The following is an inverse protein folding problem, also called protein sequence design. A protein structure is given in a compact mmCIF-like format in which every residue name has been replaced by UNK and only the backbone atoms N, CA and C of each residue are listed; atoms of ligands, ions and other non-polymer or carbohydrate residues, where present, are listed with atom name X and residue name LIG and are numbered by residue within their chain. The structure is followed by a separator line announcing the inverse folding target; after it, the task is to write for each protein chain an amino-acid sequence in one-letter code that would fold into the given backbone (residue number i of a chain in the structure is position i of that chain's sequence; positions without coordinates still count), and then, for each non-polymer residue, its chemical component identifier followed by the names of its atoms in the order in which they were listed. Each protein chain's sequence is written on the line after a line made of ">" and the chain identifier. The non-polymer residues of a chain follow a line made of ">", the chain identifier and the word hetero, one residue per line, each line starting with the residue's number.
data_IF_373982774947
#
_entry.id   IF_373982774947
#
_cell.length_a   1.000
_cell.length_b   1.000
_cell.length_c   1.000
_cell.angle_alpha   90.00
_cell.angle_beta   90.00
_cell.angle_gamma   90.00
#
_symmetry.space_group_name_H-M   'P 1'
#
loop_
_entity.id
_entity.type
_entity.pdbx_description
1 polymer ?
#
# COMPACT_ATOMS: atom_id res chain seq x y z
N UNK A 1 -1.98 -6.63 -18.10
CA UNK A 1 -1.10 -5.99 -18.44
C UNK A 1 0.05 -5.90 -18.59
N UNK A 2 0.17 -7.40 -17.74
CA UNK A 2 1.97 -7.81 -17.88
C UNK A 2 2.06 -8.75 -19.57
N UNK A 3 0.79 -9.52 -20.12
CA UNK A 3 1.03 -9.82 -21.28
C UNK A 3 1.13 -8.74 -21.92
N UNK A 4 0.30 -7.67 -21.93
CA UNK A 4 0.67 -6.69 -22.68
C UNK A 4 2.50 -5.87 -22.70
N UNK A 5 3.08 -6.61 -22.23
CA UNK A 5 4.86 -6.29 -22.08
C UNK A 5 5.41 -5.64 -20.88
N UNK A 6 4.21 -5.27 -19.92
CA UNK A 6 4.45 -4.47 -18.87
C UNK A 6 5.46 -5.30 -17.72
N UNK A 7 6.33 -4.70 -17.10
CA UNK A 7 7.32 -5.49 -16.48
C UNK A 7 6.79 -4.94 -14.80
N UNK A 8 6.40 -3.94 -14.91
CA UNK A 8 5.71 -3.94 -13.56
C UNK A 8 4.42 -2.86 -13.61
N UNK A 9 3.58 -2.89 -12.34
CA UNK A 9 2.16 -2.36 -12.22
C UNK A 9 2.15 -0.59 -12.31
N UNK A 10 3.21 -0.50 -11.22
CA UNK A 10 3.48 1.24 -11.36
C UNK A 10 5.42 1.69 -11.94
N UNK A 11 6.31 1.33 -10.32
CA UNK A 11 7.35 1.55 -11.24
C UNK A 11 8.31 1.17 -10.01
N UNK A 12 9.20 1.23 -10.25
CA UNK A 12 10.26 -0.08 -9.38
C UNK A 12 10.45 1.52 -8.03
N UNK A 13 10.53 2.51 -8.68
CA UNK A 13 11.15 3.39 -7.36
C UNK A 13 10.46 3.13 -6.00
N UNK A 14 11.10 3.15 -4.72
CA UNK A 14 10.01 3.45 -3.27
C UNK A 14 9.28 4.47 -3.38
N UNK A 15 8.09 4.68 -3.02
CA UNK A 15 7.35 6.24 -3.02
C UNK A 15 7.68 6.97 -2.09
N UNK A 16 7.22 8.28 -2.80
CA UNK A 16 7.96 9.11 -2.37
C UNK A 16 7.71 9.98 -0.83
N UNK A 17 6.30 9.44 -0.38
CA UNK A 17 5.79 9.40 1.02
C UNK A 17 6.22 8.54 1.78
N UNK A 18 6.67 7.47 1.17
CA UNK A 18 7.22 6.37 2.18
C UNK A 18 8.82 7.04 2.53
N UNK A 19 9.43 7.03 1.79
CA UNK A 19 10.78 8.39 1.73
C UNK A 19 10.84 9.13 2.67
N UNK A 20 9.75 9.95 2.74
CA UNK A 20 9.78 10.86 3.55
C UNK A 20 9.45 10.42 4.93
N UNK A 21 8.43 9.61 5.15
CA UNK A 21 8.57 9.15 6.66
C UNK A 21 9.45 8.78 6.76
N UNK A 22 10.25 7.72 6.60
CA UNK A 22 11.47 7.46 6.81
C UNK A 22 12.44 8.57 7.51
N UNK A 23 12.62 9.51 6.56
CA UNK A 23 13.58 10.93 6.53
C UNK A 23 12.98 11.42 7.94
N UNK A 24 11.58 11.92 8.41
CA UNK A 24 11.06 12.18 9.25
C UNK A 24 10.94 11.40 10.64
N UNK A 25 10.92 10.10 10.68
CA UNK A 25 10.51 9.34 11.65
C UNK A 25 11.13 8.08 11.66
N UNK A 26 12.74 7.79 11.07
CA UNK A 26 13.53 6.67 11.18
C UNK A 26 12.88 5.71 12.13
N UNK A 27 13.09 6.23 13.67
CA UNK A 27 12.46 5.70 14.77
C UNK A 27 11.40 4.49 14.79
N UNK A 28 10.36 4.58 13.53
CA UNK A 28 9.21 4.37 13.37
C UNK A 28 9.82 2.75 12.79
N UNK A 29 10.53 2.67 11.74
CA UNK A 29 11.28 1.67 10.91
C UNK A 29 11.87 0.59 11.79
N UNK A 30 11.77 0.58 12.86
CA UNK A 30 12.63 -0.18 13.73
C UNK A 30 11.89 -1.47 14.19
N UNK A 31 12.85 -2.63 14.21
CA UNK A 31 12.02 -3.73 14.71
C UNK A 31 11.20 -4.51 13.65
N UNK A 32 10.66 -5.38 13.59
CA UNK A 32 9.60 -6.16 12.49
C UNK A 32 8.16 -5.52 11.78
N UNK A 33 8.46 -5.68 10.70
CA UNK A 33 7.87 -4.96 9.58
C UNK A 33 6.96 -5.37 9.15
N UNK A 34 5.48 -4.96 8.71
CA UNK A 34 4.53 -6.23 7.86
C UNK A 34 4.02 -4.79 6.51
N UNK A 35 4.45 -5.27 5.60
CA UNK A 35 3.73 -4.87 4.28
C UNK A 35 2.17 -5.28 3.84
N UNK A 36 1.42 -4.37 3.77
CA UNK A 36 -0.12 -4.60 3.78
C UNK A 36 -0.82 -4.70 2.06
N UNK A 37 -0.63 -5.90 1.33
CA UNK A 37 -0.80 -5.59 -0.03
C UNK A 37 0.26 -4.77 -0.17
N UNK A 38 0.93 -5.29 -0.55
CA UNK A 38 2.92 -5.00 -1.00
C UNK A 38 2.45 -5.34 -2.83
N UNK A 39 1.83 -5.75 -3.22
CA UNK A 39 2.05 -6.09 -4.68
C UNK A 39 3.12 -6.69 -4.99
N UNK A 40 3.99 -5.88 -6.21
CA UNK A 40 5.17 -6.44 -6.83
C UNK A 40 5.98 -5.78 -5.72
N UNK A 41 6.12 -5.74 -4.78
CA UNK A 41 7.16 -5.61 -3.39
C UNK A 41 7.93 -4.34 -3.49
N UNK A 42 7.69 -3.36 -4.45
CA UNK A 42 8.39 -2.12 -4.50
C UNK A 42 8.93 -1.52 -3.15
N UNK A 43 7.95 -1.36 -2.18
CA UNK A 43 8.50 -0.41 -0.61
C UNK A 43 9.24 -1.58 0.10
N UNK A 44 8.53 -2.73 0.17
CA UNK A 44 9.15 -3.65 0.46
C UNK A 44 10.64 -3.97 0.32
N UNK A 45 11.10 -4.18 -1.34
CA UNK A 45 12.44 -4.37 -1.69
C UNK A 45 12.97 -3.35 -1.63
N UNK A 46 12.75 -2.05 -0.84
CA UNK A 46 13.34 -0.55 -0.86
C UNK A 46 14.01 -0.67 0.43
N UNK A 47 12.96 -1.27 1.61
CA UNK A 47 13.26 -1.78 3.15
C UNK A 47 14.31 -2.52 3.53
N UNK A 48 14.15 -3.52 2.63
CA UNK A 48 14.96 -5.20 2.33
C UNK A 48 16.49 -4.68 2.13
N UNK A 49 16.49 -3.78 1.21
CA UNK A 49 17.70 -3.51 0.82
C UNK A 49 18.56 -2.38 1.97
N UNK A 50 17.59 -1.41 2.83
CA UNK A 50 18.30 -1.11 4.18
C UNK A 50 18.92 -1.64 5.14
N UNK A 51 18.12 -3.23 4.76
CA UNK A 51 18.22 -4.15 5.84
C UNK A 51 17.21 -4.49 6.81
N UNK A 52 16.17 -3.68 6.97
CA UNK A 52 14.79 -3.29 8.02
C UNK A 52 14.25 -5.31 7.50
N UNK A 53 14.20 -6.31 8.41
CA UNK A 53 12.84 -7.34 8.74
C UNK A 53 11.28 -6.61 8.34
N UNK A 54 10.77 -6.84 6.95
CA UNK A 54 10.20 -7.07 6.58
C UNK A 54 9.41 -8.30 5.97
N UNK A 55 7.92 -8.57 6.23
CA UNK A 55 7.11 -9.30 5.89
C UNK A 55 6.15 -8.86 5.44
N UNK A 56 6.15 -9.27 3.66
CA UNK A 56 5.48 -8.64 2.35
C UNK A 56 4.03 -9.42 2.38
N UNK A 57 3.24 -8.86 2.40
CA UNK A 57 1.85 -9.70 1.87
C UNK A 57 0.94 -9.20 0.98
N UNK A 58 0.57 -10.17 0.30
CA UNK A 58 -0.09 -9.70 -0.81
C UNK A 58 -1.56 -10.95 -0.82
N UNK A 59 -2.62 -10.85 -1.85
CA UNK A 59 -3.50 -11.59 -2.22
C UNK A 59 -2.98 -11.90 -3.82
N UNK A 60 -2.16 -11.38 -4.72
CA UNK A 60 -2.01 -12.12 -5.70
C UNK A 60 -0.46 -12.74 -6.08
N UNK A 61 -0.81 -13.78 -6.47
CA UNK A 61 0.40 -15.08 -6.26
C UNK A 61 1.29 -14.45 -7.27
N UNK A 62 0.47 -13.60 -8.41
CA UNK A 62 1.44 -13.38 -9.64
C UNK A 62 2.41 -12.07 -9.57
N UNK A 63 2.02 -11.09 -8.32
CA UNK A 63 2.67 -9.99 -7.98
C UNK A 63 4.20 -10.39 -6.75
N UNK A 64 3.61 -11.20 -6.27
CA UNK A 64 4.26 -12.11 -5.20
C UNK A 64 5.76 -12.76 -5.95
N UNK A 65 5.40 -13.51 -6.92
CA UNK A 65 6.02 -14.23 -8.10
C UNK A 65 6.94 -13.28 -8.51
N UNK A 66 6.69 -11.80 -9.24
CA UNK A 66 7.50 -10.69 -9.37
C UNK A 66 8.12 -10.26 -8.35
N UNK A 67 7.42 -10.08 -7.34
CA UNK A 67 8.83 -9.57 -6.37
C UNK A 67 9.99 -10.22 -5.91
N UNK A 68 9.30 -11.72 -5.81
CA UNK A 68 10.88 -12.83 -5.50
C UNK A 68 11.81 -12.56 -6.44
N UNK A 69 11.42 -12.41 -8.18
CA UNK A 69 12.27 -12.69 -9.00
C UNK A 69 13.09 -10.83 -8.64
N UNK A 70 12.42 -9.90 -8.37
CA UNK A 70 12.58 -8.63 -8.40
C UNK A 70 14.05 -8.52 -7.17
N UNK A 71 13.42 -9.41 -6.03
CA UNK A 71 14.20 -9.76 -5.15
C UNK A 71 15.62 -10.33 -5.09
N UNK A 72 15.58 -11.44 -5.87
CA UNK A 72 16.28 -12.31 -6.31
C UNK A 72 17.98 -11.46 -7.48
N UNK A 73 17.45 -11.00 -7.89
CA UNK A 73 18.00 -10.01 -9.08
C UNK A 73 18.49 -8.76 -7.91
N UNK A 74 18.18 -8.36 -7.17
CA UNK A 74 18.98 -7.29 -6.30
C UNK A 74 19.78 -8.42 -4.99
N UNK A 75 19.65 -9.77 -4.51
CA UNK A 75 20.31 -10.35 -4.07
C UNK A 75 19.76 -10.26 -2.52
N UNK A 76 18.59 -9.76 -2.49
CA UNK A 76 17.32 -9.79 -1.31
C UNK A 76 17.29 -10.84 -1.08
N UNK A 77 16.94 -10.84 1.01
CA UNK A 77 16.22 -12.29 0.90
C UNK A 77 14.38 -11.85 0.95
N UNK A 78 13.97 -13.23 -0.07
CA UNK A 78 12.41 -13.43 -0.61
C UNK A 78 11.50 -13.58 0.30
N UNK A 79 12.16 -14.66 1.66
CA UNK A 79 11.43 -15.62 2.44
C UNK A 79 9.93 -14.77 2.96
N UNK A 80 10.51 -13.62 3.21
CA UNK A 80 9.03 -13.03 3.81
C UNK A 80 8.19 -12.40 2.76
N UNK A 81 8.09 -12.91 1.70
CA UNK A 81 6.97 -12.85 0.79
C UNK A 81 5.66 -13.36 0.97
N UNK A 82 4.48 -13.70 1.80
CA UNK A 82 3.64 -14.25 1.77
C UNK A 82 2.26 -14.37 0.97
N UNK A 83 1.73 -15.22 0.68
CA UNK A 83 0.04 -15.02 0.02
C UNK A 83 -0.62 -14.93 1.26
N UNK A 84 -1.20 -14.34 1.61
CA UNK A 84 -2.26 -13.63 2.58
C UNK A 84 -2.98 -12.84 2.10
N UNK A 85 -4.78 -12.67 2.58
CA UNK A 85 -5.45 -12.30 2.63
C UNK A 85 -5.25 -10.88 4.03
N UNK A 86 -5.17 -9.83 3.69
CA UNK A 86 -5.18 -8.46 4.55
C UNK A 86 -6.55 -8.45 6.01
N UNK A 87 -7.83 -8.73 5.02
CA UNK A 87 -8.78 -8.88 5.63
C UNK A 87 -8.89 -9.94 7.29
N UNK A 88 -7.79 -10.71 7.03
CA UNK A 88 -7.93 -11.86 7.91
C UNK A 88 -6.62 -12.27 8.80
N UNK A 89 -5.23 -12.13 7.94
CA UNK A 89 -3.57 -11.87 8.40
C UNK A 89 -3.80 -13.58 9.57
N UNK A 90 -4.12 -14.37 8.38
CA UNK A 90 -4.44 -15.79 9.00
C UNK A 90 -2.94 -16.42 9.39
N UNK A 91 -2.39 -16.45 10.40
CA UNK A 91 -0.85 -17.27 10.65
C UNK A 91 -0.07 -16.16 11.12
N UNK A 92 -0.11 -15.19 11.14
CA UNK A 92 0.32 -14.25 11.94
C UNK A 92 0.26 -13.62 13.27
N UNK A 93 0.99 -14.37 14.34
CA UNK A 93 0.62 -13.97 16.11
C UNK A 93 0.44 -12.24 16.31
N UNK A 94 -0.01 -12.50 17.49
CA UNK A 94 -0.77 -10.96 18.23
C UNK A 94 0.79 -10.54 18.52
N UNK A 95 0.66 -8.95 18.69
CA UNK A 95 2.04 -8.60 19.19
C UNK A 95 3.42 -8.88 18.64
N UNK A 96 3.56 -9.43 17.22
CA UNK A 96 4.07 -9.77 16.14
C UNK A 96 5.08 -9.04 15.61
N UNK A 97 4.72 -7.63 15.48
CA UNK A 97 5.23 -6.42 14.32
C UNK A 97 5.14 -5.39 15.47
N UNK A 98 6.44 -4.31 14.99
CA UNK A 98 6.40 -3.41 15.66
C UNK A 98 6.18 -2.29 14.55
N UNK A 99 5.87 -1.93 13.26
CA UNK A 99 5.36 -1.67 12.71
C UNK A 99 4.42 -2.26 11.27
N UNK A 100 3.16 -1.50 11.22
CA UNK A 100 2.66 -2.25 10.02
C UNK A 100 2.84 -0.97 8.76
N UNK A 101 2.37 -1.37 7.78
CA UNK A 101 2.33 -0.27 6.38
C UNK A 101 1.48 -0.75 5.63
N UNK A 102 0.44 -0.04 5.68
CA UNK A 102 -0.66 -0.10 4.21
C UNK A 102 -0.49 1.36 3.53
N UNK A 103 0.54 0.70 2.33
CA UNK A 103 0.71 2.08 0.88
C UNK A 103 -0.05 1.87 -0.06
N UNK A 104 -1.37 2.60 -0.23
CA UNK A 104 -2.16 2.54 -1.05
C UNK A 104 -3.00 1.54 -1.27
N UNK A 105 -3.17 0.41 -0.52
CA UNK A 105 -4.00 -0.91 -0.26
C UNK A 105 -5.36 -0.63 0.27
N UNK A 106 -5.65 0.14 1.22
CA UNK A 106 -6.37 -0.21 1.94
C UNK A 106 -8.23 0.29 1.26
N UNK A 107 -7.95 1.42 0.19
CA UNK A 107 -8.74 2.16 -0.50
C UNK A 107 -9.94 0.87 -1.28
N UNK A 108 -8.84 -0.14 -1.37
CA UNK A 108 -9.49 -1.13 -2.51
C UNK A 108 -10.51 -2.13 -1.39
N UNK A 109 -10.42 -2.29 0.04
CA UNK A 109 -11.03 -2.67 0.79
C UNK A 109 -13.01 -1.68 1.08
N UNK A 110 -13.12 -1.86 0.11
CA UNK A 110 -14.73 -1.10 0.18
C UNK A 110 -15.87 -1.40 0.81
N UNK A 111 -16.15 -2.66 1.48
CA UNK A 111 -16.67 -2.98 2.32
C UNK A 111 -16.71 -2.77 3.79
N UNK A 112 -17.09 -2.08 4.32
CA UNK A 112 -17.07 -1.58 5.64
C UNK A 112 -17.26 -2.88 6.98
N UNK A 113 -17.39 -3.56 7.09
CA UNK A 113 -17.05 -4.91 7.68
C UNK A 113 -15.80 -5.46 7.68
N UNK A 114 -15.64 -5.59 5.96
CA UNK A 114 -14.09 -6.03 5.73
C UNK A 114 -12.51 -5.15 5.92
N UNK A 115 -13.10 -4.10 6.48
CA UNK A 115 -12.01 -2.71 6.67
C UNK A 115 -12.25 -2.30 8.06
N UNK A 116 -13.33 -2.87 9.24
CA UNK A 116 -13.14 -2.90 10.10
C UNK A 116 -12.68 -3.98 10.93
N UNK A 117 -12.49 -4.81 10.12
CA UNK A 117 -11.95 -6.58 9.86
C UNK A 117 -10.74 -6.52 9.94
N UNK A 118 -9.79 -5.81 8.78
CA UNK A 118 -8.66 -5.75 8.65
C UNK A 118 -7.88 -5.00 9.57
N UNK A 119 -8.55 -3.83 10.04
CA UNK A 119 -7.57 -2.32 11.08
C UNK A 119 -7.99 -3.14 12.33
N UNK A 120 -8.66 -4.16 12.99
CA UNK A 120 -8.82 -4.27 14.13
C UNK A 120 -7.74 -5.87 14.21
N UNK A 121 -7.73 -6.91 12.82
CA UNK A 121 -6.55 -7.36 12.99
C UNK A 121 -5.51 -6.69 12.85
N UNK A 122 -5.22 -5.57 11.82
CA UNK A 122 -3.53 -5.34 12.34
C UNK A 122 -3.52 -4.82 13.18
N UNK A 123 -4.40 -4.24 14.60
CA UNK A 123 -3.93 -3.81 16.22
C UNK A 123 -3.89 -4.98 16.74
N UNK A 124 -4.23 -6.18 16.36
CA UNK A 124 -4.08 -7.36 17.17
C UNK A 124 -2.38 -7.70 17.00
N UNK A 125 -2.04 -7.62 15.69
CA UNK A 125 -0.92 -8.31 15.28
C UNK A 125 0.60 -7.11 15.59
N UNK A 126 -0.23 -5.87 16.25
CA UNK A 126 1.13 -5.11 16.40
C UNK A 126 1.63 -5.03 17.82
N UNK A 127 2.39 -4.83 18.05
CA UNK A 127 3.43 -4.59 19.74
C UNK A 127 2.14 -3.10 20.63
N UNK A 128 1.98 -3.34 21.49
CA UNK A 128 2.02 -2.37 22.44
C UNK A 128 3.39 -1.20 21.96
N UNK A 129 2.85 0.20 21.65
CA UNK A 129 3.40 1.00 21.15
C UNK A 129 3.88 1.11 19.63
N UNK A 130 3.48 -0.09 19.31
CA UNK A 130 3.30 -0.42 17.36
C UNK A 130 3.02 0.75 16.70
N UNK A 131 3.79 1.08 15.55
CA UNK A 131 2.73 1.88 14.32
C UNK A 131 2.01 1.50 13.74
N UNK A 132 1.28 2.07 12.85
CA UNK A 132 0.85 1.92 11.57
C UNK A 132 0.53 2.93 10.91
N UNK A 133 1.74 2.69 9.32
CA UNK A 133 1.19 3.91 8.53
C UNK A 133 0.25 3.91 7.51
N UNK A 134 -0.57 4.03 7.15
CA UNK A 134 -1.44 4.52 5.81
C UNK A 134 -1.64 5.10 4.85
N UNK A 135 -1.23 4.99 3.84
CA UNK A 135 -1.57 6.00 2.93
C UNK A 135 -3.02 5.55 1.95
N UNK A 136 -3.85 6.61 2.08
CA UNK A 136 -5.05 6.19 1.41
C UNK A 136 -5.73 7.00 0.61
N UNK A 137 -5.75 7.54 -0.67
CA UNK A 137 -7.04 8.16 -1.54
C UNK A 137 -7.79 9.12 -0.79
N UNK A 138 -7.29 10.13 -0.90
CA UNK A 138 -8.15 11.32 0.17
C UNK A 138 -9.39 12.02 -0.65
N UNK A 139 -9.59 11.73 -2.24
CA UNK A 139 -10.34 12.20 -3.15
C UNK A 139 -9.85 11.89 -4.36
N UNK A 140 -10.80 12.27 -5.34
CA UNK A 140 -10.75 12.29 -6.19
C UNK A 140 -9.39 11.15 -6.96
N UNK A 141 -9.85 10.06 -6.95
CA UNK A 141 -9.12 8.57 -6.87
C UNK A 141 -8.81 8.22 -8.77
N UNK A 142 -7.61 8.37 -8.88
CA UNK A 142 -6.89 8.37 -10.24
C UNK A 142 -5.94 9.42 -10.09
N UNK A 143 -6.79 10.59 -9.97
CA UNK A 143 -6.19 11.70 -10.03
C UNK A 143 -4.42 11.88 -9.99
N UNK A 144 -3.56 12.26 -10.89
CA UNK A 144 -2.16 12.24 -10.21
C UNK A 144 -1.41 11.10 -10.50
N UNK A 145 -2.39 9.90 -10.69
CA UNK A 145 -1.84 8.71 -11.54
C UNK A 145 -0.40 8.62 -12.92
N UNK A 146 0.45 8.04 -12.42
CA UNK A 146 0.62 8.01 -13.87
C UNK A 146 0.10 6.77 -14.88
N UNK A 147 -0.54 5.90 -14.39
CA UNK A 147 -1.35 5.14 -15.39
C UNK A 147 -2.81 5.98 -15.73
N UNK A 148 -2.60 6.84 -14.93
CA UNK A 148 -4.25 8.20 -15.73
C UNK A 148 -2.98 9.40 -16.26
N UNK A 149 -2.62 9.89 -17.25
CA UNK A 149 -2.27 11.09 -17.31
C UNK A 149 -3.26 12.26 -17.69
N UNK A 150 -4.19 11.69 -18.96
CA UNK A 150 -5.80 12.35 -19.03
C UNK A 150 -6.65 12.46 -18.09
N UNK A 151 -6.58 13.00 -16.65
CA UNK A 151 -7.58 12.14 -15.48
C UNK A 151 -9.12 13.25 -15.99
N UNK A 152 -8.78 14.60 -16.16
CA UNK A 152 -9.65 15.21 -16.50
C UNK A 152 -10.95 14.72 -17.78
N UNK A 153 -10.34 13.62 -18.66
CA UNK A 153 -10.94 13.16 -19.79
C UNK A 153 -11.46 11.99 -19.39
N UNK A 154 -11.38 10.86 -18.36
CA UNK A 154 -11.32 9.96 -17.97
C UNK A 154 -11.86 9.68 -16.71
N UNK A 155 -12.38 10.78 -15.96
CA UNK A 155 -12.93 11.24 -14.29
C UNK A 155 -14.20 10.30 -14.46
N UNK A 156 -14.69 11.23 -15.42
CA UNK A 156 -16.54 10.62 -15.35
C UNK A 156 -16.73 9.15 -15.79
N UNK A 157 -15.85 8.37 -16.08
CA UNK A 157 -15.51 6.76 -16.79
C UNK A 157 -14.68 6.37 -15.61
N UNK A 158 -14.27 7.04 -14.01
CA UNK A 158 -13.65 5.62 -13.19
C UNK A 158 -14.58 5.02 -12.41
N UNK A 159 -15.63 4.24 -12.83
CA UNK A 159 -16.66 3.77 -12.20
C UNK A 159 -16.54 2.25 -12.16
N UNK A 160 -16.77 1.63 -10.25
CA UNK A 160 -16.10 0.41 -10.67
C UNK A 160 -16.53 -0.71 -11.54
N UNK A 161 -15.89 -1.72 -12.48
CA UNK A 161 -16.10 -2.27 -13.49
C UNK A 161 -16.29 -1.85 -15.25
N UNK A 162 -15.80 -0.61 -14.96
CA UNK A 162 -16.03 -0.06 -16.60
C UNK A 162 -14.35 -0.10 -16.67
N UNK A 163 -13.89 -0.22 -18.06
CA UNK A 163 -12.86 -0.34 -18.53
C UNK A 163 -12.32 0.85 -19.12
N UNK A 164 -11.27 1.58 -18.50
CA UNK A 164 -10.81 2.45 -18.79
C UNK A 164 -9.40 2.52 -19.79
N UNK A 165 -9.00 3.66 -20.63
CA UNK A 165 -7.28 3.39 -21.14
C UNK A 165 -6.45 3.76 -19.82
N UNK A 166 -5.96 2.78 -19.37
CA UNK A 166 -4.40 3.15 -18.75
C UNK A 166 -3.26 2.58 -19.06
N UNK A 167 -2.54 3.59 -18.57
CA UNK A 167 -0.72 3.91 -19.55
C UNK A 167 -0.19 3.02 -18.45
N UNK A 168 1.14 1.96 -19.32
CA UNK A 168 1.86 1.45 -18.85
C UNK A 168 3.11 1.66 -19.08
N UNK A 169 4.03 1.00 -18.26
CA UNK A 169 6.05 1.27 -19.06
C UNK A 169 5.55 -0.76 -19.40
N UNK A 170 6.70 -0.52 -20.76
CA UNK A 170 6.92 -1.33 -21.05
C UNK A 170 8.52 -1.28 -21.77
N UNK A 171 8.97 -1.90 -22.50
CA UNK A 171 10.38 -2.07 -22.33
C UNK A 171 10.95 -1.11 -23.41
N UNK A 172 10.03 -0.86 -24.44
CA UNK A 172 10.40 0.13 -25.14
C UNK A 172 9.53 1.83 -25.39
N UNK A 173 9.22 2.22 -24.40
CA UNK A 173 8.31 3.16 -23.47
C UNK A 173 7.24 3.28 -23.19
N UNK A 174 6.00 3.50 -23.27
CA UNK A 174 4.67 3.99 -22.86
C UNK A 174 3.82 3.50 -23.71
N UNK A 175 2.67 2.49 -22.99
CA UNK A 175 1.38 2.50 -23.81
C UNK A 175 0.43 2.53 -22.64
N UNK A 176 -1.19 2.70 -23.61
CA UNK A 176 -2.43 2.89 -23.57
C UNK A 176 -3.16 0.97 -23.37
N UNK A 177 -3.36 0.76 -22.27
CA UNK A 177 -4.52 -0.49 -22.14
C UNK A 177 -5.66 -0.02 -21.88
N UNK A 178 -6.39 -1.05 -22.20
CA UNK A 178 -8.09 -1.16 -21.41
C UNK A 178 -7.74 -1.94 -20.14
N UNK A 179 -7.81 -1.35 -19.00
CA UNK A 179 -7.90 -1.97 -18.08
C UNK A 179 -9.15 -1.89 -16.86
N UNK A 180 -9.94 -2.26 -16.28
CA UNK A 180 -10.78 -2.76 -15.54
C UNK A 180 -10.85 -1.04 -14.31
N UNK A 181 -11.71 -0.64 -13.54
CA UNK A 181 -11.49 0.06 -12.66
C UNK A 181 -12.20 -1.03 -11.38
N UNK A 182 -11.15 -1.30 -10.82
CA UNK A 182 -11.06 -2.06 -10.01
C UNK A 182 -11.91 -0.68 -8.64
N UNK A 183 -12.75 -1.84 -7.74
CA UNK A 183 -13.72 -1.04 -6.48
C UNK A 183 -12.83 -0.42 -5.33
N UNK A 184 -13.12 0.87 -5.02
CA UNK A 184 -12.40 1.59 -4.44
C UNK A 184 -12.99 2.62 -3.22
N UNK A 185 -12.88 2.85 -2.64
CA UNK A 185 -13.18 4.23 -1.26
C UNK A 185 -12.16 5.01 -0.94
N UNK A 186 -12.85 6.60 -1.36
CA UNK A 186 -12.47 7.91 -0.68
C UNK A 186 -12.47 8.10 0.85
N UNK A 187 -11.41 8.41 1.63
CA UNK A 187 -11.74 9.57 3.07
C UNK A 187 -10.70 10.10 3.16
N UNK A 188 -11.60 11.29 3.45
CA UNK A 188 -10.59 12.41 4.13
C UNK A 188 -9.68 11.80 4.88
N UNK A 189 -8.55 12.54 5.40
CA UNK A 189 -7.16 12.48 6.15
C UNK A 189 -7.85 12.22 7.44
N UNK A 190 -9.26 13.17 8.30
CA UNK A 190 -10.03 13.15 9.10
C UNK A 190 -11.39 12.18 9.14
N UNK A 191 -11.67 11.60 8.23
CA UNK A 191 -12.87 10.56 7.99
C UNK A 191 -11.79 9.34 8.52
N UNK A 192 -10.55 8.78 7.90
CA UNK A 192 -9.41 7.90 8.12
C UNK A 192 -9.48 7.31 9.15
N UNK A 193 -8.74 8.87 10.06
CA UNK A 193 -8.41 9.00 11.24
C UNK A 193 -8.87 8.63 12.33
N UNK A 194 -10.51 9.07 11.89
CA UNK A 194 -11.77 8.79 13.10
C UNK A 194 -12.15 6.99 12.93
N UNK A 195 -11.80 6.38 11.21
CA UNK A 195 -12.07 5.21 11.30
C UNK A 195 -11.15 4.60 12.02
N UNK A 196 -9.92 4.65 11.52
CA UNK A 196 -8.92 4.23 12.38
C UNK A 196 -8.97 4.01 13.87
N UNK A 197 -9.14 5.29 14.36
CA UNK A 197 -8.89 5.57 16.23
C UNK A 197 -10.26 4.74 16.41
N UNK A 198 -11.12 4.22 16.04
CA UNK A 198 -12.60 3.47 16.77
C UNK A 198 -12.30 2.29 17.37
N UNK A 199 -10.87 1.92 16.99
CA UNK A 199 -10.09 0.09 16.71
C UNK A 199 -9.16 0.45 17.82
N UNK A 200 -8.90 1.50 18.51
CA UNK A 200 -7.74 2.15 19.56
C UNK A 200 -6.64 2.29 19.50
N UNK A 201 -6.51 3.19 17.60
CA UNK A 201 -5.06 3.87 17.75
C UNK A 201 -5.44 5.32 17.61
N UNK A 202 -4.25 5.92 18.07
CA UNK A 202 -4.04 7.32 18.32
C UNK A 202 -3.26 7.87 17.22
N UNK A 203 -4.06 9.39 16.37
CA UNK A 203 -3.10 9.59 15.51
C UNK A 203 -1.61 10.78 15.80
N UNK A 204 -0.50 10.17 15.16
CA UNK A 204 0.51 10.69 15.08
C UNK A 204 0.92 11.91 14.58
N UNK A 205 0.48 11.81 13.42
CA UNK A 205 0.80 12.65 11.94
C UNK A 205 0.12 12.30 10.78
N UNK A 206 -0.07 13.45 10.50
CA UNK A 206 -0.87 13.67 9.06
C UNK A 206 -0.49 14.10 7.91
N UNK A 207 -0.04 13.63 6.75
CA UNK A 207 0.11 14.60 5.46
C UNK A 207 0.04 14.57 3.83
N UNK A 208 -0.71 15.41 3.71
CA UNK A 208 -1.24 15.21 2.45
C UNK A 208 -0.10 14.83 1.28
N UNK A 209 -0.06 13.81 0.32
CA UNK A 209 0.84 13.71 -0.61
C UNK A 209 -0.19 13.55 -1.82
N UNK A 210 0.82 13.64 -2.72
CA UNK A 210 0.51 13.53 -4.48
C UNK A 210 1.32 13.12 -5.07
N UNK A 211 1.48 11.91 -5.18
CA UNK A 211 2.52 10.67 -5.85
C UNK A 211 2.41 10.33 -7.33
N UNK A 212 3.06 9.86 -8.35
CA UNK A 212 2.87 8.97 -9.23
C UNK A 212 2.36 7.84 -9.32
N UNK A 213 2.03 7.21 -7.93
CA UNK A 213 1.60 5.74 -7.36
C UNK A 213 0.26 5.78 -6.97
N UNK A 214 0.20 6.66 -6.36
CA UNK A 214 -1.22 6.94 -5.04
C UNK A 214 -2.30 8.09 -5.69
N UNK A 215 -1.00 9.33 -6.10
CA UNK A 215 -2.02 10.37 -6.67
C UNK A 215 -2.42 11.33 -5.16
N UNK A 216 -3.83 11.92 -5.51
CA UNK A 216 -4.11 12.73 -4.37
C UNK A 216 -4.43 12.15 -3.21
N UNK A 217 -3.72 11.62 -2.16
CA UNK A 217 -3.84 10.77 -0.49
C UNK A 217 -3.66 11.59 0.63
N UNK A 218 -3.91 11.14 1.60
CA UNK A 218 -3.55 10.98 2.88
C UNK A 218 -2.38 9.87 3.28
N UNK A 219 -1.58 10.60 3.86
CA UNK A 219 -0.83 9.67 4.59
C UNK A 219 -0.63 10.20 6.31
N UNK A 220 -1.48 8.74 7.06
CA UNK A 220 -1.52 9.09 8.70
C UNK A 220 -0.94 7.95 8.76
N UNK A 221 -0.08 8.56 10.21
CA UNK A 221 0.82 7.50 10.78
C UNK A 221 0.18 7.38 12.26
N UNK A 222 0.04 6.35 12.54
CA UNK A 222 -1.17 5.71 13.87
C UNK A 222 0.13 5.19 14.78
N UNK A 223 -0.72 5.17 16.12
CA UNK A 223 0.76 4.06 17.37
C UNK A 223 -0.67 3.77 18.10
N UNK A 224 -0.16 2.38 18.41
CA UNK A 224 -1.44 1.17 18.95
C UNK A 224 -0.68 2.04 20.25
N UNK A 225 -1.95 2.16 21.49
CA UNK A 225 -1.38 2.75 23.37
C UNK A 225 -0.62 1.49 23.42
N UNK A 226 0.61 1.77 24.40
CA UNK A 226 1.63 1.08 24.93
C UNK A 226 1.35 0.05 26.36
N UNK A 227 0.04 0.37 26.87
CA UNK A 227 -0.50 -0.71 27.85
C UNK A 227 -2.06 -0.45 27.36
#
# INVERSE_FOLDING_TARGET
>A
MYEEGARLWESAEPNASLLQMIRERPDVFSGRIIDLGCGEGRDSLYLLSQGHDVVSVDVSHTALDRARELAAAANLDASGFVERDIIYLRGFEDNSFDLAMNMGCLHMLVEEEQRARHISRVFDILRPGGHFIVDHCSGEWGKGFFSIPDYAEVAPDLVPGRVIPRRIRVADGEKNIGLEVLPYSERSGDALAEEIGRHGFSVVSSTHTNTEAFGSSTMLLFQKPAS
#
